data_IF_630387699181
#
_entry.id   IF_630387699181
#
_cell.length_a   1.000
_cell.length_b   1.000
_cell.length_c   1.000
_cell.angle_alpha   90.00
_cell.angle_beta   90.00
_cell.angle_gamma   90.00
#
_symmetry.space_group_name_H-M   'P 1'
#
loop_
_entity.id
_entity.type
_entity.pdbx_description
1 polymer ?
#
# COMPACT_ATOMS: atom_id res chain seq x y z
N UNK A 1 -19.90 -20.12 8.54
CA UNK A 1 -19.76 -18.59 9.01
C UNK A 1 -20.82 -17.61 7.80
N UNK A 2 -21.42 -17.16 8.75
CA UNK A 2 -22.67 -16.41 8.18
C UNK A 2 -22.26 -15.48 7.41
N UNK A 3 -22.43 -15.40 5.82
CA UNK A 3 -22.58 -14.27 4.94
C UNK A 3 -23.61 -13.36 5.39
N UNK A 4 -23.20 -12.59 5.79
CA UNK A 4 -23.90 -11.04 6.68
C UNK A 4 -23.85 -10.39 5.43
N UNK A 5 -24.48 -10.52 4.07
CA UNK A 5 -24.95 -10.02 3.06
C UNK A 5 -25.40 -8.70 3.37
N UNK A 6 -24.64 -7.18 3.90
CA UNK A 6 -25.11 -6.47 4.17
C UNK A 6 -26.23 -5.78 3.08
N UNK A 7 -27.79 -5.75 3.50
CA UNK A 7 -28.48 -4.81 2.66
C UNK A 7 -28.10 -3.33 2.09
N UNK A 8 -28.26 -2.51 1.28
CA UNK A 8 -27.69 -1.57 0.76
C UNK A 8 -28.61 -0.56 0.91
N UNK A 9 -27.75 0.20 1.48
CA UNK A 9 -27.87 1.54 2.28
C UNK A 9 -27.76 2.89 1.55
N UNK A 10 -29.10 3.31 1.65
CA UNK A 10 -29.27 4.72 0.44
C UNK A 10 -29.51 5.69 1.05
N UNK A 11 -28.73 6.38 2.09
CA UNK A 11 -29.08 7.46 3.20
C UNK A 11 -28.41 8.85 2.78
N UNK A 12 -28.95 10.08 3.45
CA UNK A 12 -28.39 11.51 2.83
C UNK A 12 -26.80 10.99 3.44
N UNK A 13 -26.73 10.43 4.48
CA UNK A 13 -24.97 10.89 5.29
C UNK A 13 -24.38 9.49 5.11
N UNK A 14 -25.19 8.27 4.85
CA UNK A 14 -24.73 6.42 4.67
C UNK A 14 -24.72 6.42 3.41
N UNK A 15 -24.00 5.84 2.54
CA UNK A 15 -24.39 5.19 1.09
C UNK A 15 -23.47 3.29 1.54
N UNK A 16 -24.34 2.72 1.55
CA UNK A 16 -23.10 1.17 1.27
C UNK A 16 -23.68 0.30 0.19
N UNK A 17 -23.15 -0.44 -0.13
CA UNK A 17 -22.87 -1.48 -1.52
C UNK A 17 -22.52 -3.04 -0.28
N UNK A 18 -22.35 -4.08 -1.37
CA UNK A 18 -22.10 -4.80 -0.64
C UNK A 18 -20.38 -5.10 -0.20
N UNK A 19 -19.65 -3.96 -0.71
CA UNK A 19 -18.00 -3.91 -0.26
C UNK A 19 -17.75 -2.57 0.08
N UNK A 20 -18.60 -1.74 0.14
CA UNK A 20 -17.51 -0.30 0.34
C UNK A 20 -18.92 0.71 1.36
N UNK A 21 -18.74 0.96 2.06
CA UNK A 21 -19.72 2.20 3.28
C UNK A 21 -19.02 3.65 3.37
N UNK A 22 -19.64 4.13 2.90
CA UNK A 22 -19.20 5.71 2.52
C UNK A 22 -19.84 6.58 4.04
N UNK A 23 -19.42 7.02 4.77
CA UNK A 23 -19.99 7.98 5.90
C UNK A 23 -20.01 9.55 5.87
N UNK A 24 -20.80 10.23 5.75
CA UNK A 24 -20.59 11.73 6.32
C UNK A 24 -20.45 11.99 7.35
N UNK A 25 -19.13 12.17 8.18
CA UNK A 25 -19.02 12.40 9.28
C UNK A 25 -18.55 14.34 9.48
N UNK A 26 -18.58 14.85 11.06
CA UNK A 26 -18.56 15.92 11.35
C UNK A 26 -16.79 16.04 10.99
N UNK A 27 -16.31 16.81 10.01
CA UNK A 27 -14.76 17.02 10.79
C UNK A 27 -14.36 17.56 11.79
N UNK A 28 -13.15 16.96 12.65
CA UNK A 28 -12.93 17.50 13.62
C UNK A 28 -11.99 18.40 13.59
N UNK A 29 -11.18 18.81 12.71
CA UNK A 29 -10.28 19.25 12.32
C UNK A 29 -10.77 21.01 12.04
N UNK A 30 -12.09 21.07 11.83
CA UNK A 30 -12.39 21.92 11.12
C UNK A 30 -14.33 21.98 10.83
N UNK A 31 -14.38 23.38 10.63
CA UNK A 31 -16.02 23.81 10.57
C UNK A 31 -16.95 22.77 9.41
N UNK A 32 -16.42 22.00 9.10
CA UNK A 32 -16.80 21.26 8.16
C UNK A 32 -17.07 19.50 8.19
N UNK A 33 -17.56 19.02 6.81
CA UNK A 33 -18.16 17.69 7.07
C UNK A 33 -17.13 17.11 5.69
N UNK A 34 -16.23 15.98 6.23
CA UNK A 34 -15.37 15.05 5.78
C UNK A 34 -16.47 13.32 5.56
N UNK A 35 -15.68 12.67 4.64
CA UNK A 35 -16.64 11.63 4.33
C UNK A 35 -15.39 10.23 4.42
N UNK A 36 -15.66 9.21 5.21
CA UNK A 36 -15.34 8.69 5.64
C UNK A 36 -15.42 7.24 4.77
N UNK A 37 -14.32 6.21 4.27
CA UNK A 37 -14.65 5.00 3.04
C UNK A 37 -14.66 3.94 3.79
N UNK A 38 -15.14 3.12 4.29
CA UNK A 38 -14.77 2.03 4.95
C UNK A 38 -15.17 0.73 3.52
N UNK A 39 -14.22 -0.07 3.45
CA UNK A 39 -14.23 -1.16 2.44
C UNK A 39 -14.78 -2.41 3.73
N UNK A 40 -15.50 -3.37 3.33
CA UNK A 40 -15.66 -4.23 4.05
C UNK A 40 -15.21 -5.05 4.79
N UNK A 41 -15.74 -5.30 6.12
CA UNK A 41 -14.57 -6.21 7.55
C UNK A 41 -13.72 -5.65 7.75
N UNK A 42 -13.51 -4.14 7.41
CA UNK A 42 -12.49 -3.42 7.78
C UNK A 42 -12.94 -1.83 8.86
N UNK A 43 -12.25 -2.05 10.50
CA UNK A 43 -12.58 -1.00 11.22
C UNK A 43 -12.35 0.56 10.79
N UNK A 44 -10.94 0.53 10.13
CA UNK A 44 -10.36 1.40 9.87
C UNK A 44 -10.87 2.04 8.40
N UNK A 45 -10.94 3.26 7.97
CA UNK A 45 -11.62 3.87 6.83
C UNK A 45 -10.66 3.54 5.43
N UNK A 46 -10.52 3.26 4.35
CA UNK A 46 -9.46 3.53 3.73
C UNK A 46 -9.09 4.55 3.02
N UNK A 47 -9.97 5.46 3.65
CA UNK A 47 -10.30 7.13 3.25
C UNK A 47 -10.48 7.68 3.33
N UNK A 48 -9.78 8.83 4.40
CA UNK A 48 -11.36 10.04 5.04
C UNK A 48 -10.55 11.29 4.20
N UNK A 49 -11.72 11.72 3.58
CA UNK A 49 -11.75 13.23 2.88
C UNK A 49 -12.54 14.16 2.79
N UNK A 50 -12.12 15.57 2.63
CA UNK A 50 -13.04 17.19 3.00
C UNK A 50 -14.50 16.18 2.28
N UNK A 51 -15.57 17.28 2.34
CA UNK A 51 -16.82 16.55 1.61
C UNK A 51 -17.66 17.87 2.24
N UNK A 52 -18.16 18.11 0.67
CA UNK A 52 -18.85 19.54 0.53
C UNK A 52 -20.11 19.96 1.69
N UNK A 53 -20.41 21.29 2.08
CA UNK A 53 -21.84 21.52 2.44
C UNK A 53 -22.86 21.84 1.55
N UNK A 54 -24.03 21.38 2.28
CA UNK A 54 -25.01 21.57 1.32
C UNK A 54 -25.30 22.48 1.14
N UNK A 55 -27.21 23.13 0.50
CA UNK A 55 -27.19 24.39 0.16
C UNK A 55 -27.67 25.43 1.47
N UNK A 56 -27.60 25.05 2.29
CA UNK A 56 -28.07 25.56 3.72
C UNK A 56 -26.77 25.87 4.63
N UNK A 57 -25.21 25.69 3.75
CA UNK A 57 -24.11 26.05 4.54
C UNK A 57 -24.06 25.50 5.42
N UNK A 58 -24.97 24.59 6.06
CA UNK A 58 -24.81 23.81 7.62
C UNK A 58 -24.70 22.55 7.31
N UNK A 59 -26.00 21.92 7.17
CA UNK A 59 -25.84 20.24 6.62
C UNK A 59 -24.75 19.91 5.53
N UNK A 60 -24.21 18.75 5.20
CA UNK A 60 -23.64 18.31 4.44
C UNK A 60 -24.13 18.06 3.50
N UNK A 61 -23.52 18.06 2.09
CA UNK A 61 -24.43 17.99 0.68
C UNK A 61 -25.07 16.43 0.93
N UNK A 62 -26.11 15.83 0.67
CA UNK A 62 -26.66 14.37 0.49
C UNK A 62 -25.71 13.63 -0.81
N UNK A 63 -25.41 12.63 -0.47
CA UNK A 63 -25.20 11.35 -0.62
C UNK A 63 -25.65 11.12 -1.72
N UNK A 64 -25.48 10.96 -3.31
CA UNK A 64 -25.99 10.34 -4.19
C UNK A 64 -24.76 9.35 -5.00
N UNK A 65 -25.93 8.25 -5.98
CA UNK A 65 -24.81 7.20 -6.47
C UNK A 65 -23.65 7.80 -7.34
N UNK A 66 -23.69 9.21 -7.87
CA UNK A 66 -22.38 9.86 -8.93
C UNK A 66 -21.38 10.19 -7.51
N UNK A 67 -21.63 10.87 -6.93
CA UNK A 67 -20.79 11.02 -5.33
C UNK A 67 -20.43 9.39 -5.11
N UNK A 68 -20.73 8.51 -4.47
CA UNK A 68 -20.46 7.37 -3.57
C UNK A 68 -19.85 6.74 -4.81
N UNK A 69 -19.95 6.42 -6.22
CA UNK A 69 -19.30 6.15 -7.47
C UNK A 69 -17.55 6.55 -7.33
N UNK A 70 -17.93 7.87 -7.33
CA UNK A 70 -16.37 8.62 -7.81
C UNK A 70 -15.68 8.14 -6.43
N UNK A 71 -16.10 8.10 -5.10
CA UNK A 71 -15.58 7.77 -3.75
C UNK A 71 -15.17 6.55 -3.49
N UNK A 72 -15.52 5.39 -4.17
CA UNK A 72 -15.48 4.03 -4.15
C UNK A 72 -14.67 4.16 -4.93
N UNK A 73 -14.21 4.87 -6.66
CA UNK A 73 -12.42 5.09 -7.42
C UNK A 73 -11.51 5.44 -6.10
N UNK A 74 -11.70 6.35 -5.64
CA UNK A 74 -10.58 6.72 -5.28
C UNK A 74 -10.51 6.11 -3.55
N UNK A 75 -10.85 5.57 -3.17
CA UNK A 75 -10.70 4.78 -2.22
C UNK A 75 -10.02 3.55 -2.59
N UNK A 76 -10.26 2.44 -3.76
CA UNK A 76 -9.88 1.48 -4.25
C UNK A 76 -7.95 2.19 -4.85
N UNK A 77 -8.41 3.03 -5.23
CA UNK A 77 -6.63 4.07 -5.71
C UNK A 77 -6.28 4.03 -4.44
N UNK A 78 -6.52 4.66 -3.67
CA UNK A 78 -6.04 4.79 -2.32
C UNK A 78 -5.15 3.72 -1.44
N UNK A 79 -5.86 2.30 -1.97
CA UNK A 79 -5.60 1.15 -1.34
C UNK A 79 -4.12 0.92 -1.76
N UNK A 80 -4.80 0.37 -3.37
CA UNK A 80 -3.96 0.03 -4.04
C UNK A 80 -2.18 0.85 -4.47
N UNK A 81 -2.65 2.17 -4.19
CA UNK A 81 -0.94 2.83 -3.75
C UNK A 81 -0.64 2.64 -2.84
N UNK A 82 -0.98 2.67 -1.72
CA UNK A 82 -0.85 2.16 -0.27
C UNK A 82 -0.05 0.46 0.00
N UNK A 83 -0.87 -0.19 -0.99
CA UNK A 83 -0.21 -1.72 -1.01
C UNK A 83 1.31 -1.80 -2.28
N UNK A 84 1.38 -0.51 -2.97
CA UNK A 84 2.58 -0.53 -4.12
C UNK A 84 3.54 0.19 -3.29
N UNK A 85 3.41 0.96 -2.37
CA UNK A 85 3.89 1.44 -1.23
C UNK A 85 4.99 0.58 -0.81
N UNK A 86 3.88 -0.24 -0.11
CA UNK A 86 4.35 -1.20 1.30
C UNK A 86 4.93 -2.08 -0.14
N UNK A 87 4.72 -2.38 -1.12
CA UNK A 87 5.58 -3.42 -1.88
C UNK A 87 7.02 -2.93 -2.43
N UNK A 88 7.07 -1.49 -2.65
CA UNK A 88 8.14 -0.96 -2.90
C UNK A 88 9.03 -0.44 -1.99
N UNK A 89 8.68 -0.59 -0.49
CA UNK A 89 9.40 -0.57 0.59
C UNK A 89 10.10 -1.94 0.92
N UNK A 90 9.27 -3.03 0.80
CA UNK A 90 9.86 -4.28 1.00
C UNK A 90 10.76 -4.78 0.17
N UNK A 91 10.17 -4.34 -1.00
CA UNK A 91 11.33 -5.18 -2.45
C UNK A 91 12.14 -4.21 -3.17
N UNK A 92 13.32 -3.96 -2.83
CA UNK A 92 13.92 -2.50 -4.05
C UNK A 92 14.84 -3.96 -4.51
N UNK A 93 15.37 -2.98 -5.80
CA UNK A 93 16.23 -3.69 -6.53
C UNK A 93 16.91 -2.53 -7.27
N UNK A 94 18.62 -2.87 -7.79
CA UNK A 94 19.34 -1.84 -8.62
C UNK A 94 19.94 -3.05 -9.44
N UNK A 95 20.27 -2.29 -10.81
CA UNK A 95 21.19 -3.32 -11.60
C UNK A 95 22.17 -2.59 -11.43
N UNK A 96 23.60 -3.68 -11.67
CA UNK A 96 25.18 -3.09 -11.99
C UNK A 96 25.25 -3.83 -12.95
N UNK A 97 27.03 -3.43 -13.44
CA UNK A 97 27.56 -4.71 -14.06
C UNK A 97 28.81 -4.75 -13.41
N UNK A 98 29.09 -5.91 -13.43
CA UNK A 98 30.63 -6.31 -12.84
C UNK A 98 30.75 -7.29 -13.54
N UNK A 99 32.66 -7.48 -14.18
CA UNK A 99 33.33 -8.20 -14.57
C UNK A 99 32.28 -7.93 -16.09
N UNK A 100 31.84 -7.03 -16.73
CA UNK A 100 31.03 -7.03 -18.22
C UNK A 100 29.80 -7.55 -17.96
N UNK A 101 29.21 -7.82 -17.19
CA UNK A 101 27.86 -8.83 -16.66
C UNK A 101 27.29 -7.78 -15.98
N UNK A 102 25.76 -8.08 -16.62
CA UNK A 102 24.48 -6.90 -15.89
C UNK A 102 24.18 -7.93 -14.61
N UNK A 103 24.16 -7.62 -13.64
CA UNK A 103 23.53 -8.42 -12.37
C UNK A 103 22.58 -7.46 -11.67
N UNK A 104 21.23 -7.88 -11.27
CA UNK A 104 20.29 -7.25 -10.92
C UNK A 104 20.21 -7.76 -9.72
N UNK A 105 20.79 -7.00 -8.53
CA UNK A 105 20.20 -7.50 -6.97
C UNK A 105 18.76 -7.11 -6.66
N UNK A 106 18.16 -7.71 -5.91
CA UNK A 106 16.73 -7.85 -5.40
C UNK A 106 16.96 -7.85 -3.99
N UNK A 107 16.24 -7.18 -3.05
CA UNK A 107 16.39 -7.34 -1.01
C UNK A 107 14.72 -7.19 -1.31
N UNK A 108 14.54 -8.28 -0.93
CA UNK A 108 13.20 -8.62 -0.32
C UNK A 108 12.63 -8.70 0.91
N UNK A 109 12.18 -8.18 1.85
CA UNK A 109 11.85 -7.82 3.45
C UNK A 109 10.65 -8.53 3.68
N UNK A 110 10.28 -9.46 4.24
CA UNK A 110 9.15 -10.22 4.92
C UNK A 110 8.74 -9.33 6.59
N UNK A 111 7.76 -9.38 6.51
CA UNK A 111 7.24 -8.54 7.56
C UNK A 111 6.39 -9.53 8.52
N UNK A 112 6.96 -10.20 9.85
CA UNK A 112 6.78 -11.45 10.37
C UNK A 112 6.40 -10.88 12.52
N UNK A 113 5.61 -11.63 12.77
CA UNK A 113 5.25 -11.09 13.99
C UNK A 113 6.72 -11.12 15.32
N UNK A 114 7.50 -11.61 14.92
CA UNK A 114 8.08 -11.48 15.88
C UNK A 114 9.59 -10.21 15.28
N UNK A 115 9.17 -9.63 14.15
CA UNK A 115 10.44 -8.79 13.69
C UNK A 115 10.00 -8.73 11.61
N UNK A 116 11.21 -8.44 11.22
CA UNK A 116 11.39 -8.63 9.77
C UNK A 116 12.49 -9.35 9.47
N UNK A 117 12.23 -10.43 8.43
CA UNK A 117 13.60 -11.00 7.75
C UNK A 117 13.49 -10.07 6.70
N UNK A 118 14.49 -10.78 6.17
CA UNK A 118 15.30 -10.12 4.56
C UNK A 118 15.85 -11.40 4.06
N UNK A 119 16.00 -10.88 2.51
CA UNK A 119 17.01 -11.67 1.39
C UNK A 119 17.70 -10.76 0.46
N UNK A 120 19.02 -11.04 -0.20
CA UNK A 120 19.69 -10.71 -0.85
C UNK A 120 19.31 -11.82 -1.98
N UNK A 121 19.06 -11.72 -2.85
CA UNK A 121 18.94 -12.12 -4.44
C UNK A 121 19.78 -11.44 -5.60
N UNK A 122 20.40 -12.19 -6.28
CA UNK A 122 21.39 -11.73 -7.41
C UNK A 122 21.03 -12.54 -8.88
N UNK A 123 20.77 -11.91 -9.76
CA UNK A 123 20.01 -12.62 -11.21
C UNK A 123 20.79 -11.96 -11.78
N UNK A 124 21.24 -12.71 -13.20
CA UNK A 124 21.88 -12.30 -14.40
C UNK A 124 20.85 -12.09 -15.35
N UNK A 125 21.46 -11.15 -16.32
CA UNK A 125 20.95 -10.66 -17.62
C UNK A 125 19.45 -11.77 -18.38
N UNK A 126 19.25 -13.04 -17.94
CA UNK A 126 18.88 -13.81 -18.42
C UNK A 126 17.77 -14.30 -17.11
N UNK A 127 17.68 -13.50 -15.94
CA UNK A 127 17.00 -13.67 -15.07
C UNK A 127 17.29 -15.03 -13.93
N UNK A 128 18.12 -15.56 -14.71
CA UNK A 128 19.10 -16.96 -13.39
C UNK A 128 19.83 -16.52 -12.12
N UNK A 129 19.44 -17.24 -11.39
CA UNK A 129 19.57 -17.03 -10.20
C UNK A 129 21.02 -17.15 -9.66
N UNK A 130 21.66 -16.35 -9.51
CA UNK A 130 23.42 -16.64 -9.46
C UNK A 130 23.73 -16.58 -7.80
N UNK A 131 22.39 -16.14 -7.08
CA UNK A 131 22.72 -16.29 -5.23
C UNK A 131 21.35 -15.75 -4.57
N UNK A 132 21.13 -16.39 -3.39
CA UNK A 132 20.64 -16.44 -3.06
C UNK A 132 20.69 -16.11 -1.10
N UNK A 133 20.98 -15.24 -0.28
CA UNK A 133 21.57 -14.69 0.87
C UNK A 133 20.23 -14.20 2.05
N UNK A 134 20.66 -14.48 3.29
CA UNK A 134 19.84 -13.84 4.31
C UNK A 134 20.82 -12.36 4.04
N UNK A 135 19.67 -11.23 4.58
CA UNK A 135 20.32 -10.10 4.74
C UNK A 135 19.42 -9.37 5.98
N UNK A 136 20.10 -8.57 6.66
CA UNK A 136 19.53 -7.84 7.70
C UNK A 136 18.18 -7.11 7.13
N UNK A 137 16.80 -6.89 7.45
CA UNK A 137 15.60 -6.28 6.67
C UNK A 137 16.43 -5.04 7.04
N UNK A 138 17.55 -4.06 7.47
CA UNK A 138 17.74 -2.93 7.00
C UNK A 138 19.04 -2.64 6.72
N UNK A 139 19.33 -4.14 5.70
CA UNK A 139 20.07 -3.53 4.87
C UNK A 139 19.53 -2.51 3.44
N UNK A 140 21.19 -1.13 3.47
CA UNK A 140 20.65 -0.26 2.53
C UNK A 140 20.96 -0.84 1.24
N UNK A 141 20.36 -1.36 0.24
CA UNK A 141 20.71 -1.66 -1.17
C UNK A 141 20.97 -0.46 -1.81
N UNK A 142 21.99 -0.38 -2.76
CA UNK A 142 22.02 0.47 -3.26
C UNK A 142 23.26 0.36 -4.05
N UNK A 143 23.94 0.59 -5.27
CA UNK A 143 24.73 0.29 -6.36
C UNK A 143 26.07 0.04 -5.84
N UNK A 144 26.60 0.78 -4.83
CA UNK A 144 27.54 0.10 -4.15
C UNK A 144 27.54 -0.51 -3.24
N UNK A 145 26.77 -0.90 -2.24
CA UNK A 145 26.65 -2.23 -1.67
C UNK A 145 26.18 -2.90 -2.52
N UNK A 146 25.89 -3.30 -3.57
CA UNK A 146 25.20 -3.99 -4.31
C UNK A 146 26.79 -5.15 -5.03
N UNK A 147 27.60 -3.79 -5.54
CA UNK A 147 28.75 -4.14 -5.86
C UNK A 147 29.59 -5.10 -5.27
N UNK A 148 29.91 -4.31 -3.95
CA UNK A 148 30.36 -4.99 -2.84
C UNK A 148 30.28 -6.21 -2.69
N UNK A 149 29.13 -6.80 -2.18
CA UNK A 149 28.10 -8.35 -2.16
C UNK A 149 28.67 -9.35 -3.33
N UNK A 150 28.64 -8.39 -4.62
CA UNK A 150 28.97 -9.21 -5.82
C UNK A 150 30.15 -9.92 -5.99
N UNK A 151 31.10 -8.59 -5.53
CA UNK A 151 32.34 -8.85 -5.64
C UNK A 151 33.13 -9.88 -4.28
N UNK A 152 32.49 -9.90 -3.12
CA UNK A 152 32.52 -10.80 -2.45
C UNK A 152 32.12 -12.23 -2.78
N UNK A 153 31.49 -12.37 -3.28
CA UNK A 153 31.22 -13.67 -3.96
C UNK A 153 29.75 -14.51 -3.49
N UNK A 154 29.17 -13.04 -3.35
CA UNK A 154 27.87 -13.63 -2.37
C UNK A 154 27.53 -13.74 -1.27
N UNK A 155 29.01 -13.40 -0.51
CA UNK A 155 28.98 -13.87 1.07
C UNK A 155 27.85 -13.31 2.01
N UNK A 156 27.65 -13.85 3.10
CA UNK A 156 26.51 -13.33 3.50
C UNK A 156 26.76 -11.66 4.29
N UNK A 157 25.69 -10.79 4.05
CA UNK A 157 25.75 -9.09 4.34
C UNK A 157 26.61 -9.25 5.99
N UNK A 158 27.58 -8.69 6.66
CA UNK A 158 27.35 -8.24 7.71
C UNK A 158 27.21 -6.98 8.37
N UNK A 159 25.98 -6.95 8.99
CA UNK A 159 25.45 -5.63 9.91
C UNK A 159 26.00 -4.68 9.95
#
# INVERSE_FOLDING_TARGET
MTQDTQDPIHEDRVWSDEHWTARVIKNEDDDGWAVAMFLDGQVEPALVGPWTMGRNKKDPKPLDTSAFNTLVKTAREVIRRSEQQRHAELNKNVSITVGGQRIRVELAIVPDEEGATATLRALNEFDEELALVSAPPNFRLNTASAEAWVVSGFEKPRT
#
